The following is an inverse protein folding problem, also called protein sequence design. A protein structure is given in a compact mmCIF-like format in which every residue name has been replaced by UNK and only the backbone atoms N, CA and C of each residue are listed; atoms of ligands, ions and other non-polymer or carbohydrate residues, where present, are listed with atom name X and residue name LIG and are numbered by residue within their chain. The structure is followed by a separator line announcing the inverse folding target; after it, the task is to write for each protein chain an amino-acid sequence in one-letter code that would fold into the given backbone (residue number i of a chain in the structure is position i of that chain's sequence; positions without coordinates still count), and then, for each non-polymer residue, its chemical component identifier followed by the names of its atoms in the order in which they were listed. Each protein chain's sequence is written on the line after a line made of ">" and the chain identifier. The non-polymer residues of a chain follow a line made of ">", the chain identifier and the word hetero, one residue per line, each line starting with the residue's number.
data_IF_123412917364
#
_entry.id   IF_123412917364
#
_cell.length_a   1.000
_cell.length_b   1.000
_cell.length_c   1.000
_cell.angle_alpha   90.00
_cell.angle_beta   90.00
_cell.angle_gamma   90.00
#
_symmetry.space_group_name_H-M   'P 1'
#
loop_
_entity.id
_entity.type
_entity.pdbx_description
1 polymer ?
#
# COMPACT_ATOMS: atom_id res chain seq x y z
N UNK A 1 -0.11 -12.51 -10.98
CA UNK A 1 -0.07 -11.04 -10.53
C UNK A 1 0.12 -10.10 -11.19
N UNK A 2 0.82 -10.31 -12.72
CA UNK A 2 0.93 -9.15 -13.60
C UNK A 2 -0.47 -9.35 -14.89
N UNK A 3 -1.64 -10.72 -14.31
CA UNK A 3 -2.18 -10.57 -14.95
C UNK A 3 -3.34 -9.98 -14.87
N UNK A 4 -3.74 -9.85 -13.54
CA UNK A 4 -4.87 -9.05 -12.83
C UNK A 4 -4.85 -7.88 -13.48
N UNK A 5 -3.78 -6.79 -13.70
CA UNK A 5 -3.52 -5.64 -14.31
C UNK A 5 -3.75 -5.67 -15.87
N UNK A 6 -4.22 -6.85 -16.58
CA UNK A 6 -4.52 -6.68 -17.88
C UNK A 6 -5.64 -6.14 -18.24
N UNK A 7 -6.42 -6.11 -17.32
CA UNK A 7 -8.30 -5.65 -17.53
C UNK A 7 -8.34 -4.71 -17.10
N UNK A 8 -7.41 -3.62 -16.76
CA UNK A 8 -7.35 -2.13 -16.17
C UNK A 8 -7.76 -1.46 -17.51
N UNK A 9 -8.40 -0.43 -17.34
CA UNK A 9 -8.66 0.62 -18.70
C UNK A 9 -7.35 1.46 -17.56
N UNK A 10 -6.81 1.75 -16.76
CA UNK A 10 -6.02 2.85 -16.62
C UNK A 10 -4.43 2.09 -16.90
N UNK A 11 -3.69 3.13 -17.45
CA UNK A 11 -2.62 2.88 -17.80
C UNK A 11 -1.54 2.96 -16.34
N UNK A 12 -0.50 1.78 -16.21
CA UNK A 12 0.01 1.43 -15.20
C UNK A 12 1.61 1.58 -15.30
N UNK A 13 1.95 2.81 -14.73
CA UNK A 13 3.30 3.48 -14.84
C UNK A 13 4.27 2.98 -14.53
N UNK A 14 4.12 1.99 -12.98
CA UNK A 14 5.61 0.87 -12.78
C UNK A 14 4.53 0.19 -12.20
N UNK A 15 5.39 -1.49 -12.05
CA UNK A 15 4.96 -2.47 -11.19
C UNK A 15 6.29 -2.27 -10.60
N UNK A 16 5.94 -2.68 -9.17
CA UNK A 16 7.20 -2.85 -8.11
C UNK A 16 6.92 -4.23 -7.95
N UNK A 17 7.67 -5.05 -7.28
CA UNK A 17 8.11 -6.21 -6.34
C UNK A 17 9.64 -6.05 -5.53
N UNK A 18 9.19 -5.88 -4.41
CA UNK A 18 9.71 -5.53 -3.21
C UNK A 18 10.14 -7.11 -2.50
N UNK A 19 11.16 -6.77 -1.56
CA UNK A 19 11.63 -8.01 -0.90
C UNK A 19 12.15 -7.01 0.57
N UNK A 20 11.35 -7.41 1.69
CA UNK A 20 11.43 -6.42 2.97
C UNK A 20 10.64 -6.65 4.09
N UNK A 21 10.60 -5.53 4.69
CA UNK A 21 9.97 -5.00 6.43
C UNK A 21 8.60 -4.21 5.37
N UNK A 22 7.13 -4.91 4.61
CA UNK A 22 6.52 -4.33 4.33
C UNK A 22 6.26 -2.25 4.20
N UNK A 23 6.45 -2.30 5.54
CA UNK A 23 6.23 -0.61 6.07
C UNK A 23 7.59 0.16 5.32
N UNK A 24 8.67 -1.03 5.25
CA UNK A 24 10.10 0.00 5.17
C UNK A 24 10.17 0.37 3.88
N UNK A 25 9.17 -0.96 3.03
CA UNK A 25 9.49 -0.85 1.40
C UNK A 25 8.11 0.01 1.05
N UNK A 26 6.92 0.26 1.17
CA UNK A 26 5.92 1.18 1.37
C UNK A 26 6.60 2.26 1.10
N UNK A 27 7.20 2.74 3.08
CA UNK A 27 7.76 4.24 2.75
C UNK A 27 9.00 4.87 1.69
N UNK A 28 9.68 3.89 1.43
CA UNK A 28 11.00 4.01 0.01
C UNK A 28 10.13 4.11 -1.58
N UNK A 29 8.99 3.48 -1.45
CA UNK A 29 8.52 3.32 -3.20
C UNK A 29 7.72 4.66 -2.86
N UNK A 30 7.27 5.41 -2.10
CA UNK A 30 6.44 6.28 -1.72
C UNK A 30 7.45 7.66 -2.34
N UNK A 31 8.67 8.03 -1.57
CA UNK A 31 9.69 8.52 -1.72
C UNK A 31 10.35 8.80 -3.15
N UNK A 32 10.76 7.70 -3.02
CA UNK A 32 11.52 7.03 -5.06
C UNK A 32 10.47 7.53 -5.52
N UNK A 33 9.09 7.84 -5.64
CA UNK A 33 8.82 7.77 -6.84
C UNK A 33 7.68 9.01 -6.82
N UNK A 34 7.54 9.73 -6.10
CA UNK A 34 6.97 11.05 -5.11
C UNK A 34 5.19 10.49 -5.24
N UNK A 35 5.02 9.47 -4.89
CA UNK A 35 3.58 9.01 -4.81
C UNK A 35 2.72 9.96 -3.54
N UNK A 36 1.52 10.67 -3.75
CA UNK A 36 0.94 11.25 -3.23
C UNK A 36 -0.20 10.45 -2.57
N UNK A 37 -1.08 9.85 -3.11
CA UNK A 37 -1.69 8.98 -2.93
C UNK A 37 -1.13 6.98 -2.52
N UNK A 38 -1.32 6.59 -1.10
CA UNK A 38 -1.48 5.28 -0.90
C UNK A 38 -3.16 4.95 -0.83
N UNK A 39 -3.15 3.92 -1.80
CA UNK A 39 -4.41 3.06 -1.45
C UNK A 39 -4.14 1.74 -1.31
N UNK A 40 -4.77 1.30 -0.17
CA UNK A 40 -4.57 -0.06 0.35
C UNK A 40 -6.04 -0.82 1.01
N UNK A 41 -5.68 -2.28 0.26
CA UNK A 41 -7.24 -3.10 0.65
C UNK A 41 -7.11 -3.58 2.21
N UNK A 42 -8.27 -3.99 2.51
CA UNK A 42 -7.51 -4.62 4.24
C UNK A 42 -9.39 -5.55 4.44
N UNK A 43 -9.04 -6.70 4.73
CA UNK A 43 -10.30 -7.32 4.79
C UNK A 43 -10.62 -7.37 6.65
N UNK A 44 -12.00 -7.88 7.06
CA UNK A 44 -12.52 -7.54 8.01
C UNK A 44 -12.16 -7.98 9.63
N UNK A 45 -11.38 -9.71 9.58
CA UNK A 45 -10.41 -9.87 10.35
C UNK A 45 -9.89 -9.20 11.42
N UNK A 46 -9.60 -10.30 12.15
CA UNK A 46 -8.49 -9.36 13.31
C UNK A 46 -7.05 -9.19 12.93
N UNK A 47 -7.04 -8.90 11.81
CA UNK A 47 -6.23 -8.04 10.90
C UNK A 47 -6.42 -6.60 11.11
N UNK A 48 -7.45 -5.88 11.57
CA UNK A 48 -7.79 -4.42 12.05
C UNK A 48 -7.02 -4.36 13.28
N UNK A 49 -7.06 -5.25 14.34
CA UNK A 49 -6.19 -4.77 15.54
C UNK A 49 -4.87 -5.33 14.87
N UNK A 50 -4.26 -6.32 14.86
CA UNK A 50 -3.26 -6.16 13.80
C UNK A 50 -2.69 -5.13 12.86
N UNK A 51 -3.33 -4.73 11.89
CA UNK A 51 -3.13 -3.64 11.31
C UNK A 51 -2.98 -2.45 11.50
N UNK A 52 -4.27 -2.25 12.72
CA UNK A 52 -4.22 -1.10 13.47
C UNK A 52 -2.89 -0.96 15.23
N UNK A 53 -2.38 -2.16 15.30
CA UNK A 53 -1.22 -2.50 15.71
C UNK A 53 -0.01 -1.73 15.46
N UNK A 54 0.28 -2.47 14.20
CA UNK A 54 1.67 -2.53 13.01
C UNK A 54 1.32 -1.40 12.09
N UNK A 55 0.26 -1.64 11.11
CA UNK A 55 0.20 -0.37 10.41
C UNK A 55 -0.25 0.78 11.15
N UNK A 56 -1.20 0.99 12.32
CA UNK A 56 -0.62 2.29 12.95
C UNK A 56 0.48 3.17 12.98
N UNK A 57 1.69 2.32 13.24
CA UNK A 57 2.92 2.78 13.22
C UNK A 57 3.41 3.57 11.94
N UNK A 58 2.62 2.27 10.59
CA UNK A 58 2.45 2.59 9.06
C UNK A 58 1.68 4.07 8.66
N UNK A 59 0.30 3.96 8.85
CA UNK A 59 -0.33 5.37 8.78
C UNK A 59 0.04 6.47 9.51
N UNK A 60 0.38 6.03 10.95
CA UNK A 60 0.73 7.92 11.21
C UNK A 60 2.21 8.77 10.86
N UNK A 61 2.88 7.35 10.22
CA UNK A 61 4.28 7.75 9.60
C UNK A 61 3.99 8.26 8.25
N UNK A 62 3.39 7.74 7.47
CA UNK A 62 2.89 7.94 5.97
C UNK A 62 3.33 8.93 5.62
N UNK A 63 4.46 8.96 4.40
CA UNK A 63 4.70 10.85 4.00
C UNK A 63 3.86 11.23 2.92
N UNK A 64 2.74 10.53 2.91
CA UNK A 64 1.57 10.89 1.73
C UNK A 64 0.43 10.57 2.28
N UNK A 65 -0.99 10.83 1.47
CA UNK A 65 -2.19 10.46 1.67
C UNK A 65 -2.69 9.17 1.71
N UNK A 66 -3.59 8.64 2.52
CA UNK A 66 -3.59 7.02 2.60
C UNK A 66 -5.45 6.83 2.25
N UNK A 67 -5.25 6.14 1.67
CA UNK A 67 -7.07 5.66 1.24
C UNK A 67 -7.42 4.05 2.11
N UNK A 68 -7.60 3.77 3.10
CA UNK A 68 -7.82 2.14 3.53
C UNK A 68 -9.28 1.84 2.35
N UNK A 69 -9.52 1.12 2.18
CA UNK A 69 -10.55 0.57 1.39
C UNK A 69 -10.60 -0.76 1.66
N UNK A 70 -12.04 -1.25 2.35
CA UNK A 70 -12.57 -2.52 3.04
C UNK A 70 -12.67 -3.19 1.85
N UNK A 71 -12.04 -4.47 2.04
CA UNK A 71 -12.69 -5.61 0.83
C UNK A 71 -12.87 -6.87 1.28
#
# INVERSE_FOLDING_TARGET
>A
MKEQLQNMEVAVDKYLVCCGVIENEIRHSIKEHNIDLLIMGHHKTNALTQIFSEAAALVRNMPCDLLLVKI
#
